data_IF_514616313385
#
_entry.id   IF_514616313385
#
_cell.length_a   1.000
_cell.length_b   1.000
_cell.length_c   1.000
_cell.angle_alpha   90.00
_cell.angle_beta   90.00
_cell.angle_gamma   90.00
#
_symmetry.space_group_name_H-M   'P 1'
#
loop_
_entity.id
_entity.type
_entity.pdbx_description
1 polymer ?
#
# COMPACT_ATOMS: atom_id res chain seq x y z
N UNK A 1 48.63 -68.02 43.51
CA UNK A 1 48.56 -69.36 44.97
C UNK A 1 49.53 -69.62 44.95
N UNK A 2 49.99 -70.28 45.87
CA UNK A 2 51.13 -71.19 45.98
C UNK A 2 50.85 -72.33 45.83
N UNK A 3 51.27 -72.85 44.64
CA UNK A 3 50.54 -74.59 44.07
C UNK A 3 52.09 -75.32 43.84
N UNK A 4 52.07 -76.70 43.89
CA UNK A 4 53.20 -77.91 43.44
C UNK A 4 53.50 -77.88 42.13
N UNK A 5 54.61 -78.08 41.69
CA UNK A 5 54.59 -78.28 40.32
C UNK A 5 56.15 -79.41 40.04
N UNK A 6 55.86 -80.63 39.96
CA UNK A 6 56.73 -81.33 40.16
C UNK A 6 56.74 -81.78 41.70
N UNK A 7 56.57 -81.57 42.60
CA UNK A 7 56.21 -81.74 44.32
C UNK A 7 57.23 -80.14 44.58
N UNK A 8 57.78 -79.08 44.01
CA UNK A 8 58.64 -78.08 43.95
C UNK A 8 57.07 -77.13 44.02
N UNK A 9 56.84 -76.33 45.28
CA UNK A 9 55.91 -74.97 45.41
C UNK A 9 56.28 -73.83 44.78
N UNK A 10 55.74 -73.66 44.02
CA UNK A 10 55.66 -72.76 42.33
C UNK A 10 54.68 -71.59 43.02
N UNK A 11 54.91 -70.28 42.94
CA UNK A 11 54.12 -69.38 42.87
C UNK A 11 53.20 -69.48 41.16
N UNK A 12 51.77 -70.10 41.39
CA UNK A 12 51.08 -69.89 40.39
C UNK A 12 50.20 -68.70 40.13
N UNK A 13 50.53 -67.97 38.94
CA UNK A 13 49.55 -66.69 38.84
C UNK A 13 48.51 -67.39 39.45
N UNK A 14 47.27 -66.52 40.11
CA UNK A 14 45.72 -67.36 39.84
C UNK A 14 45.30 -66.54 38.60
N UNK A 15 44.91 -67.12 38.20
CA UNK A 15 44.76 -66.32 36.54
C UNK A 15 44.26 -65.27 36.31
N UNK A 16 44.50 -64.19 36.33
CA UNK A 16 44.12 -63.05 36.14
C UNK A 16 44.29 -62.86 34.87
N UNK A 17 42.93 -63.04 34.19
CA UNK A 17 42.17 -62.87 32.78
C UNK A 17 43.41 -63.29 31.85
N UNK A 18 44.79 -63.18 31.90
CA UNK A 18 45.89 -62.77 30.65
C UNK A 18 45.95 -64.15 29.65
N UNK A 19 45.64 -65.10 30.10
CA UNK A 19 45.01 -66.76 29.33
C UNK A 19 43.72 -67.21 29.03
N UNK A 20 42.98 -66.14 28.52
CA UNK A 20 41.88 -66.79 27.99
C UNK A 20 42.25 -66.67 27.01
N UNK A 21 42.29 -67.75 25.77
CA UNK A 21 41.97 -67.63 24.71
C UNK A 21 40.48 -67.93 24.25
N UNK A 22 39.71 -66.90 23.58
CA UNK A 22 38.32 -66.48 23.39
C UNK A 22 38.22 -65.24 23.98
N UNK A 23 36.47 -65.56 24.05
CA UNK A 23 35.72 -64.11 25.19
C UNK A 23 35.69 -64.79 26.87
N UNK A 24 35.72 -64.06 27.17
CA UNK A 24 35.09 -64.01 28.17
C UNK A 24 33.46 -63.52 28.70
N UNK A 25 32.68 -64.52 28.88
CA UNK A 25 31.35 -64.43 29.33
C UNK A 25 30.71 -63.24 29.94
N UNK A 26 29.75 -62.87 29.46
CA UNK A 26 29.29 -61.83 30.77
C UNK A 26 28.48 -62.15 31.45
N UNK A 27 28.07 -63.21 32.11
CA UNK A 27 27.95 -63.81 33.59
C UNK A 27 29.28 -63.74 34.50
N UNK A 28 30.81 -63.25 33.69
CA UNK A 28 32.09 -63.47 34.25
C UNK A 28 32.67 -61.83 34.06
N UNK A 29 31.58 -60.88 33.74
CA UNK A 29 31.93 -59.65 34.01
C UNK A 29 33.17 -59.03 32.46
N UNK A 30 32.86 -60.61 31.37
CA UNK A 30 33.14 -59.95 30.10
C UNK A 30 32.03 -59.30 28.82
N UNK A 31 32.17 -59.30 27.83
CA UNK A 31 31.99 -58.95 26.44
C UNK A 31 31.02 -59.87 26.21
N UNK A 32 31.64 -61.32 26.24
CA UNK A 32 31.18 -62.47 25.23
C UNK A 32 31.37 -62.21 24.10
N UNK A 33 32.05 -61.41 23.32
CA UNK A 33 32.16 -61.27 21.80
C UNK A 33 33.76 -60.78 21.99
N UNK A 34 34.83 -61.48 20.52
CA UNK A 34 36.12 -61.24 20.35
C UNK A 34 36.00 -59.54 19.65
N UNK A 35 35.50 -58.72 18.99
CA UNK A 35 35.76 -57.50 18.89
C UNK A 35 34.44 -56.97 18.45
N UNK A 36 34.96 -55.47 18.88
CA UNK A 36 33.63 -54.99 17.92
C UNK A 36 34.54 -53.43 16.74
N UNK A 37 33.66 -53.36 15.60
CA UNK A 37 33.77 -52.58 14.59
C UNK A 37 34.00 -51.15 15.46
N UNK A 38 35.04 -50.46 15.03
CA UNK A 38 35.32 -48.40 15.06
C UNK A 38 33.63 -48.19 14.91
N UNK A 39 33.44 -47.53 16.11
CA UNK A 39 32.30 -46.29 16.37
C UNK A 39 31.07 -47.28 16.70
N UNK A 40 31.27 -48.72 16.66
CA UNK A 40 29.92 -49.52 17.05
C UNK A 40 29.49 -49.37 18.19
N UNK A 41 27.95 -49.48 18.54
CA UNK A 41 27.22 -49.22 20.21
C UNK A 41 27.54 -51.13 20.69
N UNK A 42 27.81 -50.95 21.78
CA UNK A 42 27.81 -52.45 22.28
C UNK A 42 25.87 -52.59 23.60
N UNK A 43 25.77 -53.13 23.58
CA UNK A 43 24.05 -53.56 24.24
C UNK A 43 23.71 -54.81 24.62
N UNK A 44 23.04 -54.51 25.63
CA UNK A 44 22.56 -56.32 25.54
C UNK A 44 22.28 -57.35 24.91
N UNK A 45 22.95 -58.45 24.95
CA UNK A 45 22.07 -59.55 24.13
C UNK A 45 20.55 -59.88 24.52
N UNK A 46 20.24 -61.01 23.64
CA UNK A 46 18.73 -61.63 24.32
C UNK A 46 18.99 -62.68 25.31
N UNK A 47 18.32 -62.57 26.01
CA UNK A 47 17.86 -62.70 27.45
C UNK A 47 19.14 -62.33 28.72
N UNK A 48 19.09 -60.96 28.23
CA UNK A 48 19.78 -60.21 29.56
C UNK A 48 20.93 -61.17 30.81
N UNK A 49 21.17 -60.71 31.55
CA UNK A 49 22.33 -60.64 32.59
C UNK A 49 23.56 -61.51 32.33
N UNK A 50 23.58 -62.50 31.45
CA UNK A 50 24.60 -63.71 30.95
C UNK A 50 24.78 -63.46 29.50
N UNK A 51 23.68 -63.13 28.65
CA UNK A 51 23.60 -63.36 27.38
C UNK A 51 24.97 -62.43 26.80
N UNK A 52 25.74 -62.57 25.50
CA UNK A 52 27.04 -62.37 25.19
C UNK A 52 26.07 -60.64 24.74
N UNK A 53 27.10 -59.61 24.45
CA UNK A 53 26.57 -58.28 24.32
C UNK A 53 26.76 -58.55 22.64
N UNK A 54 25.72 -57.59 21.99
CA UNK A 54 25.28 -57.48 20.86
C UNK A 54 26.23 -56.06 20.43
N UNK A 55 26.61 -56.04 19.32
CA UNK A 55 27.34 -54.74 18.60
C UNK A 55 26.38 -54.05 17.36
N UNK A 56 26.06 -53.38 17.87
CA UNK A 56 25.38 -52.33 16.67
C UNK A 56 26.06 -51.63 15.71
N UNK A 57 26.48 -52.38 14.84
CA UNK A 57 27.54 -52.12 13.23
C UNK A 57 26.99 -50.07 13.45
N UNK A 58 28.29 -49.67 13.05
CA UNK A 58 27.94 -48.00 12.30
C UNK A 58 27.40 -47.93 11.03
N UNK A 59 26.56 -47.43 10.52
CA UNK A 59 26.06 -46.92 9.26
C UNK A 59 26.50 -46.13 8.70
N UNK A 60 26.70 -46.57 6.98
CA UNK A 60 27.70 -45.11 6.69
C UNK A 60 26.51 -44.19 5.98
N UNK A 61 25.38 -44.21 6.59
CA UNK A 61 24.30 -42.55 6.07
C UNK A 61 24.28 -41.82 7.03
N UNK A 62 24.75 -40.56 6.40
CA UNK A 62 24.11 -39.27 7.93
C UNK A 62 23.14 -39.39 7.94
N UNK A 63 23.05 -38.76 8.84
CA UNK A 63 21.24 -38.64 9.22
C UNK A 63 20.46 -39.64 10.41
N UNK A 64 20.70 -40.24 11.08
CA UNK A 64 20.40 -41.24 11.58
C UNK A 64 20.51 -40.90 13.34
N UNK A 65 19.41 -41.46 13.84
CA UNK A 65 19.28 -41.24 15.63
C UNK A 65 19.03 -42.77 16.46
N UNK A 66 19.72 -43.10 17.32
CA UNK A 66 19.37 -44.38 17.72
C UNK A 66 17.71 -44.36 18.63
N UNK A 67 17.19 -45.31 18.52
CA UNK A 67 16.15 -45.15 18.84
C UNK A 67 15.72 -46.95 19.79
N UNK A 68 14.54 -47.07 20.28
CA UNK A 68 13.87 -48.62 20.49
C UNK A 68 13.28 -48.96 19.34
N UNK A 69 13.77 -50.56 18.90
CA UNK A 69 12.71 -51.29 18.36
C UNK A 69 11.59 -51.47 18.86
N UNK A 70 10.30 -50.80 18.47
CA UNK A 70 9.10 -51.31 19.26
C UNK A 70 8.67 -52.74 19.83
N UNK A 71 9.40 -53.47 18.96
CA UNK A 71 8.42 -54.82 19.11
C UNK A 71 9.34 -55.63 19.35
N UNK A 72 11.03 -55.23 20.07
CA UNK A 72 11.69 -55.70 20.86
C UNK A 72 12.21 -54.99 21.65
N UNK A 73 12.20 -53.94 22.07
CA UNK A 73 12.71 -53.07 22.91
C UNK A 73 14.15 -52.64 22.63
N UNK A 74 15.03 -53.49 21.38
CA UNK A 74 16.12 -53.31 21.55
C UNK A 74 16.59 -51.71 20.70
N UNK A 75 17.71 -51.42 21.08
CA UNK A 75 18.54 -50.27 20.06
C UNK A 75 18.74 -50.40 18.66
N UNK A 76 18.13 -49.96 17.82
CA UNK A 76 18.52 -49.84 16.36
C UNK A 76 18.48 -48.12 15.82
N UNK A 77 19.95 -48.02 14.80
CA UNK A 77 19.78 -47.05 14.03
C UNK A 77 18.24 -46.65 13.12
N UNK A 78 17.83 -45.29 13.66
CA UNK A 78 16.63 -45.71 12.44
C UNK A 78 17.16 -44.46 11.88
N UNK A 79 16.36 -44.36 10.38
CA UNK A 79 16.79 -42.85 9.61
C UNK A 79 16.22 -41.79 10.38
N UNK A 80 16.43 -40.22 10.11
CA UNK A 80 15.59 -39.33 10.41
C UNK A 80 14.71 -38.92 9.39
N UNK A 81 14.81 -39.54 8.07
CA UNK A 81 13.62 -39.83 6.95
C UNK A 81 12.60 -40.48 7.66
N UNK A 82 12.34 -41.19 8.78
CA UNK A 82 11.29 -42.28 9.47
C UNK A 82 10.88 -41.32 10.40
N UNK A 83 11.41 -40.41 11.50
CA UNK A 83 10.70 -39.57 11.80
C UNK A 83 9.49 -38.89 11.23
N UNK A 84 9.26 -39.39 9.61
CA UNK A 84 8.10 -38.75 9.47
C UNK A 84 8.00 -36.68 9.31
N UNK A 85 9.23 -36.12 10.18
CA UNK A 85 9.29 -34.72 10.01
C UNK A 85 10.56 -34.21 9.11
N UNK A 86 10.11 -34.23 8.22
CA UNK A 86 10.68 -33.48 7.26
C UNK A 86 11.07 -32.35 7.71
N UNK A 87 12.62 -31.06 7.86
CA UNK A 87 12.63 -30.48 8.21
C UNK A 87 14.08 -29.78 7.32
N UNK A 88 14.69 -30.52 6.57
CA UNK A 88 15.06 -30.30 5.60
C UNK A 88 14.61 -31.38 4.32
N UNK A 89 14.14 -32.42 4.61
CA UNK A 89 13.35 -33.04 3.76
C UNK A 89 11.76 -32.67 3.30
N UNK A 90 11.51 -30.95 4.10
CA UNK A 90 10.33 -30.25 3.56
C UNK A 90 10.27 -30.18 2.45
N UNK A 91 10.76 -30.84 1.55
CA UNK A 91 10.44 -30.39 -0.13
C UNK A 91 8.74 -30.54 -0.20
N UNK A 92 8.29 -29.46 -0.39
CA UNK A 92 6.53 -29.12 -0.64
C UNK A 92 6.55 -27.95 0.78
N UNK A 93 5.03 -28.19 1.05
CA UNK A 93 4.41 -27.41 1.47
C UNK A 93 3.86 -27.18 2.96
N UNK A 94 3.94 -26.56 3.71
CA UNK A 94 3.39 -27.09 5.21
C UNK A 94 2.03 -26.79 5.38
N UNK A 95 0.74 -27.09 5.91
CA UNK A 95 -0.50 -26.83 5.26
C UNK A 95 -0.84 -25.59 6.46
N UNK A 96 -1.34 -25.21 6.54
CA UNK A 96 -2.25 -24.29 7.55
C UNK A 96 -3.00 -24.88 8.43
N UNK A 97 -3.34 -25.84 8.53
CA UNK A 97 -3.40 -26.48 9.63
C UNK A 97 -2.59 -27.02 11.08
N UNK A 98 -1.68 -27.20 10.24
CA UNK A 98 -0.24 -27.24 11.18
C UNK A 98 1.04 -26.11 10.57
N UNK A 99 0.41 -25.12 10.67
CA UNK A 99 1.22 -23.48 11.16
C UNK A 99 2.31 -23.41 9.78
N UNK A 100 1.86 -24.25 8.05
CA UNK A 100 2.27 -23.25 7.23
C UNK A 100 1.49 -22.34 6.59
N UNK A 101 1.87 -22.14 5.14
CA UNK A 101 1.29 -21.26 4.47
C UNK A 101 0.06 -22.50 3.06
N UNK A 102 0.60 -23.39 2.72
CA UNK A 102 -0.09 -24.38 1.85
C UNK A 102 0.63 -23.91 0.34
N UNK A 103 1.77 -23.04 0.40
CA UNK A 103 2.48 -22.53 -0.70
C UNK A 103 4.08 -22.60 -1.13
N UNK A 104 3.95 -23.62 -2.05
CA UNK A 104 5.93 -23.80 -2.51
C UNK A 104 6.12 -22.37 -2.71
N UNK A 105 5.81 -21.46 -3.51
CA UNK A 105 6.49 -20.38 -4.39
C UNK A 105 5.65 -19.32 -3.97
N UNK A 106 5.67 -18.23 -4.55
CA UNK A 106 5.79 -16.37 -4.63
C UNK A 106 6.15 -15.93 -5.68
N UNK A 107 5.59 -15.06 -6.41
CA UNK A 107 6.10 -14.10 -7.41
C UNK A 107 6.68 -13.21 -6.23
N UNK A 108 7.14 -12.14 -6.79
CA UNK A 108 7.44 -10.77 -5.77
C UNK A 108 6.48 -9.98 -5.75
N UNK A 109 5.97 -9.44 -4.73
CA UNK A 109 4.57 -8.94 -4.58
C UNK A 109 3.11 -9.69 -4.23
N UNK A 110 3.11 -10.93 -4.42
CA UNK A 110 2.16 -11.94 -4.27
C UNK A 110 1.70 -11.23 -2.80
N UNK A 111 0.76 -10.98 -2.16
CA UNK A 111 0.17 -10.96 -0.79
C UNK A 111 -0.98 -12.18 -0.52
N UNK A 112 -0.56 -12.66 0.47
CA UNK A 112 -1.05 -13.83 1.09
C UNK A 112 -2.05 -13.48 2.14
N UNK A 113 -3.03 -13.65 2.36
CA UNK A 113 -4.22 -13.36 3.58
C UNK A 113 -4.68 -14.94 4.03
N UNK A 114 -5.39 -14.79 4.80
CA UNK A 114 -6.64 -15.91 5.33
C UNK A 114 -7.88 -15.99 4.75
N UNK A 115 -7.93 -17.10 3.84
CA UNK A 115 -9.38 -17.16 2.88
C UNK A 115 -10.46 -18.30 4.05
N UNK A 116 -9.95 -18.70 4.55
CA UNK A 116 -11.18 -19.45 5.72
C UNK A 116 -10.26 -19.60 7.23
N UNK A 117 -10.38 -19.92 7.86
CA UNK A 117 -10.33 -20.28 9.84
C UNK A 117 -8.96 -21.30 9.57
N UNK A 118 -8.64 -22.23 8.15
CA UNK A 118 -8.11 -22.97 8.26
C UNK A 118 -7.15 -22.80 6.72
N UNK A 119 -6.79 -22.05 6.27
CA UNK A 119 -6.55 -22.04 4.90
C UNK A 119 -6.10 -20.63 4.56
N UNK A 120 -4.71 -20.35 3.84
CA UNK A 120 -4.37 -19.34 3.02
C UNK A 120 -4.69 -19.18 1.85
N UNK A 121 -4.75 -18.26 1.27
CA UNK A 121 -4.97 -17.93 -0.47
C UNK A 121 -4.14 -17.06 -0.54
N UNK A 122 -3.67 -16.81 -2.29
CA UNK A 122 -2.76 -15.20 -2.64
C UNK A 122 -3.34 -14.68 -3.54
N UNK A 123 -3.35 -13.15 -3.39
CA UNK A 123 -3.90 -12.50 -4.30
C UNK A 123 -2.53 -12.67 -5.23
N UNK A 124 -2.12 -12.70 -6.69
CA UNK A 124 -1.27 -12.41 -7.45
C UNK A 124 -0.80 -10.99 -7.63
N UNK A 125 0.42 -10.71 -7.21
CA UNK A 125 0.79 -9.79 -8.13
C UNK A 125 0.38 -8.99 -9.17
N UNK A 126 0.15 -7.63 -9.82
CA UNK A 126 -0.50 -7.23 -11.08
C UNK A 126 0.78 -6.04 -11.35
N UNK A 127 0.35 -5.03 -12.31
CA UNK A 127 0.81 -3.74 -13.09
C UNK A 127 1.00 -2.99 -12.04
N UNK A 128 1.65 -1.95 -12.04
CA UNK A 128 1.23 -0.46 -11.70
C UNK A 128 -0.15 -0.24 -12.00
N UNK A 129 -0.72 0.78 -11.38
CA UNK A 129 -1.91 1.36 -11.41
C UNK A 129 -3.11 0.85 -10.56
N UNK A 130 -2.84 -0.11 -9.97
CA UNK A 130 -4.08 -0.84 -9.16
C UNK A 130 -4.03 -1.20 -7.13
N UNK A 131 -5.50 -0.61 -6.31
CA UNK A 131 -4.87 -0.77 -5.20
C UNK A 131 -5.90 -2.08 -5.01
N UNK A 132 -5.45 -2.29 -3.45
CA UNK A 132 -5.57 -3.69 -2.91
C UNK A 132 -7.42 -2.95 -2.39
N UNK A 133 -8.50 -3.37 -2.56
CA UNK A 133 -9.56 -3.46 -2.19
C UNK A 133 -9.95 -4.91 -1.49
N UNK A 134 -11.33 -4.75 -0.89
CA UNK A 134 -12.02 -6.26 -0.86
C UNK A 134 -13.76 -6.25 -1.25
N UNK A 135 -13.80 -7.31 -2.01
CA UNK A 135 -15.15 -8.06 -2.43
C UNK A 135 -15.05 -9.17 -2.29
N UNK A 136 -16.32 -9.36 -1.76
CA UNK A 136 -17.13 -10.42 -0.60
C UNK A 136 -15.72 -10.61 0.60
N UNK A 137 -15.60 -10.19 1.29
CA UNK A 137 -14.85 -9.75 2.17
C UNK A 137 -13.03 -10.26 1.73
N UNK A 138 -12.55 -10.57 0.90
CA UNK A 138 -11.49 -10.98 0.32
C UNK A 138 -10.79 -9.86 -0.66
N UNK A 139 -8.98 -10.32 -0.16
CA UNK A 139 -8.58 -9.03 -0.73
C UNK A 139 -8.64 -9.05 -2.54
N UNK A 140 -8.63 -8.28 -3.47
CA UNK A 140 -8.39 -7.99 -4.95
C UNK A 140 -8.12 -6.81 -5.33
N UNK A 141 -6.96 -6.69 -6.72
CA UNK A 141 -6.73 -5.61 -7.19
C UNK A 141 -8.12 -5.15 -8.29
N UNK A 142 -7.96 -3.73 -7.67
CA UNK A 142 -8.84 -2.82 -8.89
C UNK A 142 -7.97 -2.03 -9.16
N UNK A 143 -8.32 -1.84 -10.44
CA UNK A 143 -7.39 -0.79 -11.20
C UNK A 143 -8.20 0.51 -10.83
N UNK A 144 -7.00 1.33 -10.74
CA UNK A 144 -7.12 2.87 -9.92
C UNK A 144 -8.66 3.63 -11.38
N UNK A 145 -8.22 3.36 -12.53
CA UNK A 145 -9.35 3.54 -13.51
C UNK A 145 -10.21 3.54 -13.34
N UNK A 146 -10.71 1.84 -12.77
CA UNK A 146 -11.99 1.67 -12.66
C UNK A 146 -12.60 1.82 -11.40
N UNK A 147 -12.25 2.85 -10.44
CA UNK A 147 -12.65 3.11 -9.44
C UNK A 147 -13.19 4.67 -10.38
N UNK A 148 -14.25 4.89 -10.68
CA UNK A 148 -15.04 6.22 -11.02
C UNK A 148 -15.45 6.30 -9.67
N UNK A 149 -14.28 6.93 -9.02
CA UNK A 149 -13.65 7.48 -7.60
C UNK A 149 -15.15 7.00 -6.78
N UNK A 150 -15.21 6.68 -5.55
CA UNK A 150 -16.49 6.05 -4.66
C UNK A 150 -17.04 7.31 -3.99
N UNK A 151 -16.18 8.30 -4.51
CA UNK A 151 -16.77 9.95 -4.08
C UNK A 151 -17.88 10.38 -5.76
N UNK A 152 -18.74 9.70 -5.28
CA UNK A 152 -20.28 10.08 -6.09
C UNK A 152 -20.08 11.77 -6.22
N UNK A 153 -19.68 12.47 -5.35
CA UNK A 153 -19.49 13.76 -5.60
C UNK A 153 -18.33 14.55 -4.32
N UNK A 154 -17.54 15.40 -4.60
CA UNK A 154 -17.36 16.36 -4.02
C UNK A 154 -17.35 17.68 -4.14
N UNK A 155 -18.58 17.48 -2.91
CA UNK A 155 -19.02 18.85 -2.70
C UNK A 155 -18.44 20.24 -2.21
N UNK A 156 -17.63 20.99 -2.57
CA UNK A 156 -17.21 22.39 -2.12
C UNK A 156 -18.69 22.93 -1.50
N UNK A 157 -19.09 23.22 -0.19
CA UNK A 157 -20.29 23.66 0.34
C UNK A 157 -19.61 25.30 0.60
N UNK A 158 -18.80 26.02 0.58
CA UNK A 158 -18.27 27.25 0.49
C UNK A 158 -17.34 27.86 -0.45
N UNK A 159 -18.15 28.56 -1.47
CA UNK A 159 -17.22 29.01 -2.17
C UNK A 159 -16.43 29.82 -1.72
N UNK A 160 -15.21 29.31 -2.59
CA UNK A 160 -13.94 30.64 -3.11
C UNK A 160 -12.78 31.19 -1.90
N UNK A 161 -12.69 30.26 -0.94
CA UNK A 161 -11.32 30.45 -0.08
C UNK A 161 -10.54 28.57 0.26
N UNK A 162 -9.53 28.44 -0.54
CA UNK A 162 -8.76 26.69 -0.17
C UNK A 162 -8.48 26.75 0.85
N UNK A 163 -8.84 25.67 1.37
CA UNK A 163 -8.41 25.18 3.00
C UNK A 163 -6.94 24.40 2.60
N UNK A 164 -6.21 24.39 3.57
CA UNK A 164 -5.03 24.02 3.46
C UNK A 164 -5.34 22.43 3.55
N UNK A 165 -4.72 21.48 2.24
CA UNK A 165 -5.59 20.52 1.90
C UNK A 165 -6.17 19.99 1.32
N UNK A 166 -7.12 20.98 0.39
CA UNK A 166 -8.51 20.98 -0.43
C UNK A 166 -8.35 20.57 -1.59
N UNK A 167 -9.08 19.96 -1.87
CA UNK A 167 -9.09 19.07 -2.93
C UNK A 167 -9.41 20.60 -4.81
N UNK A 168 -8.58 20.91 -5.36
CA UNK A 168 -8.50 22.14 -6.08
C UNK A 168 -9.66 21.62 -7.09
N UNK A 169 -11.14 22.41 -7.32
CA UNK A 169 -12.09 22.37 -8.58
C UNK A 169 -11.57 23.63 -9.07
N UNK A 170 -10.69 23.94 -9.96
CA UNK A 170 -10.83 25.24 -10.60
C UNK A 170 -12.14 25.51 -11.51
N UNK A 171 -12.90 26.26 -10.89
CA UNK A 171 -14.11 26.64 -10.99
C UNK A 171 -13.84 28.20 -12.11
N UNK A 172 -14.79 28.48 -13.01
CA UNK A 172 -14.15 29.55 -13.73
C UNK A 172 -15.58 30.31 -13.53
N UNK A 173 -15.74 30.59 -12.11
CA UNK A 173 -16.78 31.27 -11.42
C UNK A 173 -16.19 33.31 -11.22
N UNK A 174 -15.26 33.06 -11.38
CA UNK A 174 -15.23 34.67 -11.97
C UNK A 174 -15.64 35.26 -12.67
N UNK A 175 -15.49 34.62 -14.17
CA UNK A 175 -15.90 34.98 -15.46
C UNK A 175 -17.26 35.36 -15.97
N UNK A 176 -17.99 35.19 -15.02
CA UNK A 176 -19.39 35.15 -15.16
C UNK A 176 -20.00 36.41 -14.45
N UNK A 177 -19.58 36.23 -13.17
CA UNK A 177 -19.73 37.85 -12.60
C UNK A 177 -19.04 38.85 -13.38
N UNK A 178 -18.17 38.97 -14.11
CA UNK A 178 -17.65 40.06 -14.37
C UNK A 178 -18.42 40.52 -15.71
N UNK A 179 -18.60 39.12 -16.57
CA UNK A 179 -19.65 39.50 -17.84
C UNK A 179 -21.17 40.06 -17.20
N UNK A 180 -21.78 39.06 -16.26
CA UNK A 180 -23.11 40.12 -15.50
C UNK A 180 -23.22 41.41 -15.19
N UNK A 181 -21.95 41.97 -14.12
CA UNK A 181 -21.76 43.06 -14.29
C UNK A 181 -21.61 44.00 -15.17
N UNK A 182 -20.99 43.81 -16.42
CA UNK A 182 -20.86 44.22 -17.30
C UNK A 182 -21.75 44.45 -18.32
N UNK A 183 -22.72 43.77 -18.58
CA UNK A 183 -24.13 43.63 -19.26
C UNK A 183 -24.59 44.57 -18.23
N UNK A 184 -25.21 44.44 -17.03
CA UNK A 184 -25.85 45.14 -15.78
C UNK A 184 -25.57 46.78 -16.59
N UNK A 185 -23.92 46.80 -16.29
CA UNK A 185 -23.65 48.39 -16.56
C UNK A 185 -23.87 49.12 -18.52
N UNK A 186 -23.69 48.39 -18.96
CA UNK A 186 -24.30 48.64 -20.18
C UNK A 186 -25.43 48.90 -20.58
N UNK A 187 -26.41 48.14 -19.57
CA UNK A 187 -27.75 48.32 -19.82
C UNK A 187 -28.10 49.79 -19.28
N UNK A 188 -27.72 49.99 -17.92
CA UNK A 188 -27.81 51.08 -17.24
C UNK A 188 -27.13 52.10 -17.98
N UNK A 189 -26.11 52.00 -18.78
CA UNK A 189 -25.95 53.17 -19.58
C UNK A 189 -26.83 53.31 -20.57
N UNK A 190 -27.40 52.79 -21.63
CA UNK A 190 -28.30 52.57 -22.70
C UNK A 190 -29.91 53.60 -22.03
N UNK A 191 -30.50 53.29 -20.90
CA UNK A 191 -31.17 53.87 -20.11
C UNK A 191 -30.81 54.95 -19.83
N UNK A 192 -29.97 55.54 -19.44
CA UNK A 192 -29.34 56.91 -19.23
C UNK A 192 -29.69 57.86 -20.03
N UNK A 193 -29.06 57.30 -20.95
CA UNK A 193 -29.06 57.94 -22.68
C UNK A 193 -30.44 58.35 -22.71
N UNK A 194 -31.33 57.32 -23.05
CA UNK A 194 -32.64 57.22 -23.74
C UNK A 194 -33.21 58.21 -22.94
N UNK A 195 -33.63 58.14 -21.70
CA UNK A 195 -34.12 59.61 -20.77
C UNK A 195 -33.63 60.73 -20.80
N UNK A 196 -32.54 60.77 -21.08
CA UNK A 196 -31.71 62.45 -21.55
C UNK A 196 -32.52 62.53 -22.77
N UNK A 197 -32.48 62.06 -23.75
CA UNK A 197 -32.87 61.81 -25.22
C UNK A 197 -34.68 62.34 -25.19
N UNK A 198 -35.14 61.55 -23.79
CA UNK A 198 -36.53 61.91 -24.15
C UNK A 198 -37.06 62.95 -23.28
N UNK A 199 -35.79 63.66 -22.29
CA UNK A 199 -36.07 64.99 -21.55
C UNK A 199 -35.74 65.98 -21.94
N UNK A 200 -34.47 65.95 -23.20
CA UNK A 200 -34.24 67.06 -24.16
C UNK A 200 -35.71 67.10 -25.60
N UNK A 201 -35.89 66.04 -25.75
CA UNK A 201 -37.58 66.28 -27.16
C UNK A 201 -38.43 66.76 -26.04
N UNK A 202 -38.71 65.96 -24.96
CA UNK A 202 -39.81 67.09 -24.33
C UNK A 202 -39.35 68.17 -24.11
N UNK A 203 -38.34 68.86 -23.93
CA UNK A 203 -37.84 70.43 -23.61
C UNK A 203 -37.83 71.17 -25.13
N UNK A 204 -37.49 70.48 -26.03
CA UNK A 204 -37.83 70.98 -27.17
C UNK A 204 -39.69 71.30 -28.17
N UNK A 205 -40.07 70.13 -27.36
CA UNK A 205 -41.56 69.90 -27.80
C UNK A 205 -42.53 70.90 -26.94
N UNK A 206 -41.83 71.65 -25.73
CA UNK A 206 -42.52 72.80 -25.17
C UNK A 206 -42.22 74.64 -26.28
N UNK A 207 -41.23 74.56 -26.83
CA UNK A 207 -41.10 75.81 -27.88
C UNK A 207 -42.25 76.26 -28.49
N UNK A 208 -42.85 77.76 -28.33
CA UNK A 208 -44.25 78.65 -29.04
C UNK A 208 -44.03 78.26 -30.25
N UNK A 209 -44.38 78.22 -31.17
CA UNK A 209 -44.02 78.35 -32.92
C UNK A 209 -43.41 79.74 -32.95
N UNK A 210 -42.37 79.98 -33.94
CA UNK A 210 -41.94 81.35 -33.82
C UNK A 210 -42.92 82.55 -34.76
N UNK A 211 -43.11 83.36 -33.73
CA UNK A 211 -43.72 84.54 -34.57
C UNK A 211 -42.65 85.46 -35.15
N UNK A 212 -42.66 85.98 -36.45
CA UNK A 212 -41.81 86.43 -37.41
C UNK A 212 -41.86 88.10 -36.59
N UNK A 213 -40.40 88.79 -36.93
CA UNK A 213 -39.89 89.70 -35.94
C UNK A 213 -40.32 91.19 -36.54
N UNK A 214 -40.40 92.16 -35.66
CA UNK A 214 -39.97 93.64 -35.72
C UNK A 214 -39.28 94.08 -34.45
N UNK A 215 -38.85 94.76 -34.93
CA UNK A 215 -37.48 95.41 -33.73
C UNK A 215 -37.94 96.69 -32.47
N UNK A 216 -36.36 97.06 -31.59
CA UNK A 216 -36.88 96.56 -30.10
C UNK A 216 -37.06 98.32 -29.87
N UNK A 217 -36.89 98.33 -28.32
CA UNK A 217 -35.74 98.55 -27.81
C UNK A 217 -35.98 98.13 -26.37
N UNK A 218 -35.12 97.53 -25.81
CA UNK A 218 -34.41 97.33 -24.61
C UNK A 218 -35.23 96.60 -22.92
N UNK A 219 -34.65 95.77 -22.34
CA UNK A 219 -34.28 95.32 -21.28
C UNK A 219 -33.53 93.97 -20.96
N UNK A 220 -32.86 94.33 -19.82
CA UNK A 220 -31.35 94.07 -19.61
C UNK A 220 -30.99 92.23 -19.54
N UNK A 221 -30.44 91.45 -19.92
CA UNK A 221 -30.03 90.31 -20.07
C UNK A 221 -30.09 89.25 -18.79
N UNK A 222 -30.44 87.70 -18.82
CA UNK A 222 -30.11 86.73 -17.60
C UNK A 222 -28.65 85.97 -18.39
N UNK A 223 -28.10 85.67 -17.08
CA UNK A 223 -26.39 85.29 -17.50
C UNK A 223 -26.56 84.26 -18.82
N UNK A 224 -26.15 83.95 -19.73
CA UNK A 224 -25.72 83.52 -20.94
C UNK A 224 -24.68 81.73 -20.04
N UNK A 225 -24.92 81.21 -19.89
CA UNK A 225 -23.89 79.66 -19.67
C UNK A 225 -22.88 80.10 -21.04
N UNK A 226 -21.45 80.52 -20.65
CA UNK A 226 -20.93 80.14 -21.43
C UNK A 226 -20.76 79.21 -22.72
N UNK A 227 -20.87 78.72 -23.94
CA UNK A 227 -20.66 77.80 -24.94
C UNK A 227 -19.70 76.75 -24.40
N UNK A 228 -18.63 77.56 -24.17
CA UNK A 228 -17.15 76.81 -23.82
C UNK A 228 -17.71 75.71 -22.04
N UNK A 229 -18.33 76.05 -21.51
CA UNK A 229 -18.65 75.44 -20.28
C UNK A 229 -19.54 73.73 -20.54
N UNK A 230 -20.40 73.88 -21.94
CA UNK A 230 -21.38 73.30 -22.63
C UNK A 230 -19.83 71.74 -23.07
N UNK A 231 -18.76 72.53 -24.21
CA UNK A 231 -18.08 72.07 -24.57
C UNK A 231 -17.22 71.41 -23.95
N UNK A 232 -16.97 71.74 -22.34
CA UNK A 232 -15.79 71.09 -22.02
C UNK A 232 -16.75 70.50 -20.42
N UNK A 233 -17.77 70.24 -20.28
CA UNK A 233 -18.93 69.33 -19.72
C UNK A 233 -18.39 67.97 -21.17
N UNK A 234 -18.61 67.99 -22.48
CA UNK A 234 -18.68 67.38 -23.70
C UNK A 234 -17.20 66.37 -23.83
N UNK A 235 -16.52 67.22 -23.31
CA UNK A 235 -14.78 66.90 -23.44
C UNK A 235 -14.57 66.04 -22.11
N UNK A 236 -14.98 66.40 -21.25
CA UNK A 236 -14.59 65.45 -19.99
C UNK A 236 -15.32 63.95 -20.22
N UNK A 237 -16.42 64.05 -20.22
CA UNK A 237 -17.44 62.73 -20.58
C UNK A 237 -16.48 61.87 -21.73
N UNK A 238 -16.10 62.34 -22.93
CA UNK A 238 -15.52 62.03 -23.82
C UNK A 238 -14.13 61.04 -23.21
N UNK A 239 -13.60 62.13 -22.43
CA UNK A 239 -11.95 61.94 -21.73
C UNK A 239 -12.29 60.54 -20.77
N UNK A 240 -13.71 60.81 -19.81
CA UNK A 240 -13.49 59.60 -19.27
C UNK A 240 -13.92 57.85 -19.84
N UNK A 241 -15.13 58.31 -20.99
CA UNK A 241 -15.12 56.94 -21.78
C UNK A 241 -13.60 56.83 -22.57
N UNK A 242 -12.90 57.38 -22.85
CA UNK A 242 -11.53 56.72 -23.80
C UNK A 242 -10.74 56.37 -22.32
N UNK A 243 -10.36 56.59 -21.49
CA UNK A 243 -9.65 56.51 -20.11
C UNK A 243 -10.08 55.22 -19.47
N UNK A 244 -11.15 54.77 -19.84
CA UNK A 244 -11.48 53.72 -18.64
C UNK A 244 -11.20 52.56 -19.09
N UNK A 245 -10.16 51.83 -18.02
CA UNK A 245 -9.70 50.65 -17.96
C UNK A 245 -10.63 49.27 -18.55
N UNK A 246 -11.81 49.62 -18.06
CA UNK A 246 -13.05 48.50 -18.44
C UNK A 246 -13.37 48.16 -20.01
N UNK A 247 -13.62 49.50 -20.63
CA UNK A 247 -13.90 49.88 -21.71
C UNK A 247 -12.98 49.54 -23.07
N UNK A 248 -11.52 49.35 -22.80
CA UNK A 248 -10.21 49.12 -23.14
C UNK A 248 -10.08 47.58 -23.39
N UNK A 249 -10.57 47.14 -22.15
CA UNK A 249 -10.60 45.18 -22.05
C UNK A 249 -11.98 45.36 -22.78
N UNK A 250 -13.25 45.50 -22.89
CA UNK A 250 -14.25 45.08 -23.46
C UNK A 250 -13.93 44.97 -25.21
N UNK A 251 -12.68 45.97 -25.82
CA UNK A 251 -12.74 46.28 -26.95
C UNK A 251 -11.67 45.05 -27.40
N UNK A 252 -10.42 44.72 -26.73
CA UNK A 252 -9.35 44.26 -26.70
C UNK A 252 -10.21 42.34 -26.46
N UNK A 253 -11.27 41.89 -26.50
CA UNK A 253 -12.00 40.52 -25.96
C UNK A 253 -13.13 40.72 -27.73
N UNK A 254 -13.13 41.72 -28.14
CA UNK A 254 -14.12 41.66 -29.17
C UNK A 254 -13.10 40.95 -30.51
N UNK A 255 -12.04 41.34 -30.63
CA UNK A 255 -10.81 41.53 -31.32
C UNK A 255 -9.96 40.12 -31.56
N UNK A 256 -10.58 39.05 -30.85
CA UNK A 256 -9.47 37.50 -30.33
C UNK A 256 -10.75 36.81 -30.68
#
# INVERSE_FOLDING_TARGET
MLGLSNGIPSWVATTTLSTISGTLSVSKGGTGITSAADGALLFGGVGGGSANLTALATTSGAGRFLSLDYTTGRPSWIATTSLGIAISDTTGTLTAARGGTGFASYTPGDILYADSATSFAKVASTTNGFVLTLSDGKPTWVATSSINNGVSSIQQTGGGSAQTGAITFATSSFQERSRLLAGELAQAHSRAVSFFTEQEQALFSQSPPPHQPSLPPSRTPAPSVPSSEVQQERSLLQRTVSHSPILRRLQQTQSS
#
